data_IF_048190723914
#
_entry.id   IF_048190723914
#
_cell.length_a   1.000
_cell.length_b   1.000
_cell.length_c   1.000
_cell.angle_alpha   90.00
_cell.angle_beta   90.00
_cell.angle_gamma   90.00
#
_symmetry.space_group_name_H-M   'P 1'
#
loop_
_entity.id
_entity.type
_entity.pdbx_description
1 polymer ?
#
# COMPACT_ATOMS: atom_id res chain seq x y z
N UNK A 1 -0.91 -19.87 16.64
CA UNK A 1 -1.34 -18.15 16.50
C UNK A 1 -0.61 -18.27 18.08
N UNK A 2 0.03 -16.84 18.03
CA UNK A 2 0.14 -16.06 19.38
C UNK A 2 -0.70 -14.93 19.24
N UNK A 3 -1.58 -14.79 20.51
CA UNK A 3 -2.18 -13.46 20.80
C UNK A 3 -1.71 -12.71 21.52
N UNK A 4 -1.41 -11.49 20.79
CA UNK A 4 -0.75 -10.45 21.35
C UNK A 4 -1.49 -8.75 21.18
N UNK A 5 -1.72 -8.33 22.59
CA UNK A 5 -2.55 -6.94 21.93
C UNK A 5 -4.13 -6.84 21.36
N UNK A 6 -4.74 -8.11 21.22
CA UNK A 6 -6.53 -8.07 20.35
C UNK A 6 -5.52 -8.69 18.98
N UNK A 7 -4.84 -9.18 18.61
CA UNK A 7 -4.11 -9.90 17.35
C UNK A 7 -3.33 -10.77 17.45
N UNK A 8 -3.87 -11.81 16.45
CA UNK A 8 -3.20 -13.13 16.16
C UNK A 8 -2.41 -13.05 14.78
N UNK A 9 -1.10 -13.49 15.91
CA UNK A 9 -0.20 -13.29 14.72
C UNK A 9 0.16 -14.71 14.06
N UNK A 10 0.41 -14.94 13.37
CA UNK A 10 1.41 -16.30 12.83
C UNK A 10 1.74 -16.60 11.77
N UNK A 11 3.26 -16.78 11.73
CA UNK A 11 4.49 -16.73 10.42
C UNK A 11 4.13 -18.05 9.99
N UNK A 12 3.96 -18.36 8.68
CA UNK A 12 3.69 -19.23 7.54
C UNK A 12 4.37 -19.35 6.32
N UNK A 13 5.19 -20.23 5.91
CA UNK A 13 5.86 -20.71 4.77
C UNK A 13 5.01 -20.76 4.00
N UNK A 14 5.24 -20.07 2.74
CA UNK A 14 4.02 -20.38 1.85
C UNK A 14 5.07 -21.14 0.71
N UNK A 15 4.91 -22.48 0.17
CA UNK A 15 5.42 -22.91 -0.84
C UNK A 15 4.23 -22.45 -2.26
N UNK A 16 5.00 -21.24 -2.94
CA UNK A 16 4.49 -20.48 -4.08
C UNK A 16 4.64 -21.32 -5.43
N UNK A 17 5.41 -22.76 -5.01
CA UNK A 17 4.80 -23.74 -6.00
C UNK A 17 3.50 -24.79 -6.06
N UNK A 18 2.82 -24.62 -4.93
CA UNK A 18 1.49 -25.56 -5.06
C UNK A 18 0.29 -24.57 -5.01
N UNK A 19 0.22 -23.55 -4.42
CA UNK A 19 -0.65 -22.83 -5.06
C UNK A 19 -0.75 -21.78 -4.54
N UNK A 20 -1.96 -20.52 -5.04
CA UNK A 20 -2.15 -18.82 -4.91
C UNK A 20 -3.33 -19.26 -3.85
N UNK A 21 -4.14 -19.40 -3.71
CA UNK A 21 -5.33 -19.67 -3.13
C UNK A 21 -4.59 -19.84 -1.63
N UNK A 22 -4.98 -18.46 -0.71
CA UNK A 22 -4.90 -18.70 0.64
C UNK A 22 -6.36 -18.52 1.55
N UNK A 23 -6.63 -19.10 2.38
CA UNK A 23 -7.92 -19.19 2.72
C UNK A 23 -7.98 -19.22 4.75
N UNK A 24 -8.54 -18.26 5.01
CA UNK A 24 -8.13 -18.26 6.80
C UNK A 24 -9.69 -18.70 7.07
N UNK A 25 -9.96 -19.79 8.22
CA UNK A 25 -11.02 -20.13 8.72
C UNK A 25 -10.68 -19.76 10.33
N UNK A 26 -12.02 -18.91 10.79
CA UNK A 26 -12.00 -18.49 12.06
C UNK A 26 -13.64 -19.49 12.91
N UNK A 27 -12.83 -20.16 14.17
CA UNK A 27 -14.17 -20.80 14.77
C UNK A 27 -14.28 -20.12 15.86
N UNK A 28 -14.76 -19.89 16.92
CA UNK A 28 -15.52 -19.28 18.10
C UNK A 28 -16.36 -19.82 18.76
N UNK A 29 -16.95 -20.77 19.79
CA UNK A 29 -17.70 -21.64 20.12
C UNK A 29 -18.98 -22.29 19.01
N UNK A 30 -20.00 -21.33 18.57
CA UNK A 30 -20.57 -21.89 17.82
C UNK A 30 -20.59 -21.04 16.01
N UNK A 31 -19.58 -19.84 16.09
CA UNK A 31 -19.87 -19.19 15.25
C UNK A 31 -17.84 -19.49 14.20
N UNK A 32 -18.75 -19.70 12.46
CA UNK A 32 -17.66 -19.93 12.31
C UNK A 32 -17.39 -18.67 10.96
N UNK A 33 -16.62 -18.37 10.67
CA UNK A 33 -16.24 -17.26 9.84
C UNK A 33 -15.11 -17.77 8.61
N UNK A 34 -14.80 -17.22 7.20
CA UNK A 34 -13.67 -17.24 6.72
C UNK A 34 -13.73 -16.62 5.70
N UNK A 35 -12.23 -16.34 4.85
CA UNK A 35 -12.20 -15.30 3.86
C UNK A 35 -10.93 -15.91 3.05
N UNK A 36 -11.56 -15.96 1.87
CA UNK A 36 -10.53 -16.74 0.75
C UNK A 36 -9.61 -15.15 -0.06
N UNK A 37 -8.37 -15.13 -0.49
CA UNK A 37 -7.50 -14.79 -1.52
C UNK A 37 -7.14 -15.36 -2.61
N UNK A 38 -6.74 -15.17 -3.50
CA UNK A 38 -5.96 -15.56 -4.59
C UNK A 38 -4.72 -14.44 -4.81
N UNK A 39 -3.33 -15.32 -3.94
CA UNK A 39 -2.32 -14.38 -4.09
C UNK A 39 -1.63 -14.94 -4.93
N UNK A 40 -1.41 -13.05 -5.45
CA UNK A 40 0.01 -13.41 -6.90
C UNK A 40 1.28 -12.66 -5.89
N UNK A 41 1.99 -13.18 -6.15
CA UNK A 41 3.73 -12.95 -5.26
C UNK A 41 4.18 -12.10 -6.71
N UNK A 42 3.59 -11.87 -7.88
CA UNK A 42 4.60 -10.41 -8.50
C UNK A 42 4.45 -9.54 -7.56
N UNK A 43 5.99 -9.07 -7.82
CA UNK A 43 6.52 -7.65 -7.33
C UNK A 43 6.90 -7.29 -8.36
N UNK A 44 5.98 -5.62 -8.01
CA UNK A 44 6.58 -4.59 -8.59
C UNK A 44 7.66 -3.55 -8.32
N UNK A 45 8.76 -3.27 -8.99
CA UNK A 45 10.20 -2.73 -8.48
C UNK A 45 9.89 -1.49 -9.24
N UNK A 46 10.75 -0.28 -8.42
CA UNK A 46 10.78 1.10 -8.95
C UNK A 46 11.94 0.60 -10.49
N UNK A 47 11.65 1.24 -11.44
CA UNK A 47 12.74 0.57 -12.96
C UNK A 47 13.53 2.18 -12.52
N UNK A 48 13.22 3.59 -12.25
CA UNK A 48 14.05 4.54 -12.06
C UNK A 48 13.45 5.37 -11.53
N UNK A 49 14.84 5.70 -10.47
CA UNK A 49 14.54 7.11 -9.49
C UNK A 49 15.51 7.82 -9.54
N UNK A 50 15.37 8.90 -9.73
CA UNK A 50 15.78 10.40 -9.92
C UNK A 50 15.39 11.39 -9.09
N UNK A 51 16.33 12.50 -9.13
CA UNK A 51 16.47 13.65 -8.57
C UNK A 51 16.25 14.71 -9.52
N UNK A 52 15.26 15.73 -9.69
CA UNK A 52 14.83 17.13 -10.37
C UNK A 52 15.05 18.13 -9.30
N UNK A 53 16.23 19.01 -9.71
CA UNK A 53 16.83 20.28 -8.54
C UNK A 53 15.55 21.08 -9.08
N UNK A 54 15.35 21.89 -7.97
CA UNK A 54 14.69 23.28 -8.07
C UNK A 54 14.99 24.29 -7.72
N UNK A 55 14.53 25.74 -7.87
CA UNK A 55 14.47 26.91 -7.05
C UNK A 55 14.49 26.61 -5.45
N UNK A 56 13.55 25.69 -5.01
CA UNK A 56 12.87 25.88 -3.86
C UNK A 56 13.28 24.28 -3.22
N UNK A 57 12.64 23.43 -3.60
CA UNK A 57 13.04 22.11 -3.53
C UNK A 57 13.35 20.85 -4.20
N UNK A 58 14.40 19.91 -4.55
CA UNK A 58 14.61 19.10 -5.32
C UNK A 58 12.86 18.11 -5.35
N UNK A 59 12.53 17.53 -6.65
CA UNK A 59 11.53 16.68 -6.94
C UNK A 59 12.47 15.43 -6.92
N UNK A 60 11.73 14.18 -6.34
CA UNK A 60 12.19 12.91 -6.71
C UNK A 60 10.78 12.19 -7.84
N UNK A 61 11.34 11.92 -8.44
CA UNK A 61 10.68 11.41 -9.92
C UNK A 61 11.33 9.52 -9.98
N UNK A 62 9.94 8.58 -9.61
CA UNK A 62 9.52 7.60 -9.30
C UNK A 62 9.34 7.09 -10.63
N UNK A 63 9.78 6.12 -11.11
CA UNK A 63 8.97 5.36 -12.36
C UNK A 63 8.98 3.59 -12.21
N UNK A 64 7.60 3.31 -12.46
CA UNK A 64 7.55 1.97 -12.12
C UNK A 64 6.54 1.48 -13.00
N UNK A 65 6.55 0.20 -13.63
CA UNK A 65 5.85 -0.42 -14.46
C UNK A 65 4.41 -1.49 -13.58
N UNK A 66 3.03 -0.98 -13.88
CA UNK A 66 2.00 -1.40 -12.95
C UNK A 66 1.76 -2.71 -13.81
N UNK A 67 0.98 -3.92 -12.92
CA UNK A 67 0.83 -5.15 -13.83
C UNK A 67 -0.42 -5.51 -14.79
N UNK A 68 -0.33 -5.59 -15.57
CA UNK A 68 -1.49 -5.09 -16.87
C UNK A 68 -2.57 -6.55 -16.08
N UNK A 69 -3.54 -5.83 -16.64
CA UNK A 69 -5.10 -6.29 -16.11
C UNK A 69 -5.66 -6.86 -14.65
N UNK A 70 -4.78 -5.82 -14.01
CA UNK A 70 -5.02 -6.45 -12.76
C UNK A 70 -5.88 -5.21 -11.76
N UNK A 71 -6.78 -5.40 -11.13
CA UNK A 71 -8.04 -4.45 -10.14
C UNK A 71 -6.52 -4.62 -8.60
N UNK A 72 -5.31 -3.96 -8.80
CA UNK A 72 -4.70 -4.17 -7.67
C UNK A 72 -4.36 -2.57 -7.21
N UNK A 73 -4.21 -1.87 -5.93
CA UNK A 73 -3.22 -1.04 -6.01
C UNK A 73 -1.95 -0.73 -5.30
N UNK A 74 -1.22 0.40 -5.43
CA UNK A 74 -0.12 0.67 -5.37
C UNK A 74 0.42 1.43 -4.46
N UNK A 75 1.00 0.87 -3.29
CA UNK A 75 1.09 2.26 -2.13
C UNK A 75 2.77 2.28 -2.44
N UNK A 76 3.38 3.60 -2.62
CA UNK A 76 4.52 4.05 -3.16
C UNK A 76 4.99 4.62 -1.82
N UNK A 77 6.18 3.86 -1.12
CA UNK A 77 6.48 4.36 0.18
C UNK A 77 7.83 4.72 0.02
N UNK A 78 8.27 6.16 0.34
CA UNK A 78 9.69 6.75 0.12
C UNK A 78 10.60 6.89 2.30
N UNK A 79 11.33 6.60 2.03
CA UNK A 79 12.08 6.88 3.01
C UNK A 79 12.93 7.38 2.94
N UNK A 80 13.53 8.73 3.51
CA UNK A 80 14.78 9.43 3.74
C UNK A 80 16.36 8.95 4.65
N UNK A 81 17.22 8.53 4.84
CA UNK A 81 18.23 8.45 5.68
C UNK A 81 18.81 9.97 6.06
N UNK A 82 18.54 9.63 7.33
CA UNK A 82 19.01 11.55 7.91
C UNK A 82 19.75 10.61 8.68
N UNK A 83 20.81 11.62 8.06
CA UNK A 83 22.48 11.48 8.92
C UNK A 83 22.31 12.05 10.13
N UNK A 84 21.65 12.93 10.82
CA UNK A 84 21.86 13.54 11.75
C UNK A 84 21.39 12.13 13.19
N UNK A 85 20.08 11.68 12.60
CA UNK A 85 19.85 10.35 13.23
C UNK A 85 20.01 9.42 13.18
N UNK A 86 20.87 9.03 12.23
CA UNK A 86 21.98 7.58 11.40
C UNK A 86 20.90 6.71 11.30
N UNK A 87 19.69 7.44 10.68
CA UNK A 87 18.22 5.81 10.59
C UNK A 87 17.57 6.47 9.39
N UNK A 88 17.17 5.54 8.89
CA UNK A 88 15.84 5.75 7.69
C UNK A 88 14.68 6.26 8.30
N UNK A 89 14.43 7.23 7.95
CA UNK A 89 13.04 8.25 8.43
C UNK A 89 11.80 7.69 7.39
N UNK A 90 10.54 7.77 8.19
CA UNK A 90 9.15 7.81 6.76
C UNK A 90 9.39 9.22 6.44
N UNK A 91 9.27 9.02 5.41
CA UNK A 91 9.03 10.66 4.89
C UNK A 91 7.61 11.18 3.79
N UNK A 92 7.09 9.90 2.87
CA UNK A 92 6.34 9.97 2.20
C UNK A 92 5.49 8.24 2.17
N UNK A 93 4.19 8.38 1.70
CA UNK A 93 3.55 7.03 1.03
C UNK A 93 2.64 8.26 -0.09
N UNK A 94 2.44 7.34 -1.39
CA UNK A 94 1.34 7.62 -2.20
C UNK A 94 0.82 6.22 -2.64
N UNK A 95 -0.98 7.05 -3.04
CA UNK A 95 -1.33 5.80 -3.49
C UNK A 95 -2.03 5.68 -4.87
N UNK A 96 -1.34 4.43 -5.87
CA UNK A 96 -2.02 4.44 -7.31
C UNK A 96 -2.80 3.58 -7.72
N UNK A 97 -3.78 3.35 -8.41
CA UNK A 97 -4.60 4.77 -8.66
C UNK A 97 -4.89 5.60 -7.64
N UNK A 98 -4.53 6.86 -7.41
CA UNK A 98 -5.29 7.87 -6.47
C UNK A 98 -6.24 8.41 -6.86
N UNK A 99 -7.21 8.64 -6.23
CA UNK A 99 -8.79 9.22 -6.63
C UNK A 99 -8.43 11.08 -6.15
N UNK A 100 -7.62 11.10 -5.05
CA UNK A 100 -7.40 12.37 -4.32
C UNK A 100 -6.28 13.16 -5.00
N UNK A 101 -5.13 12.67 -5.33
CA UNK A 101 -3.79 13.26 -5.64
C UNK A 101 -3.80 12.53 -7.29
N UNK A 102 -4.24 13.24 -8.23
CA UNK A 102 -3.65 12.48 -9.73
C UNK A 102 -2.67 13.46 -10.35
N UNK A 103 -2.19 14.65 -9.76
CA UNK A 103 -1.63 15.47 -10.24
C UNK A 103 -0.08 15.10 -9.45
N UNK A 104 0.22 14.46 -8.87
CA UNK A 104 1.56 13.47 -8.29
C UNK A 104 1.93 12.26 -9.55
N UNK A 105 1.02 11.65 -10.24
CA UNK A 105 1.09 10.59 -10.75
C UNK A 105 0.89 11.00 -12.41
N UNK A 106 1.82 10.56 -13.64
CA UNK A 106 1.86 10.85 -14.77
C UNK A 106 1.71 9.27 -15.57
N UNK A 107 0.75 8.69 -15.90
CA UNK A 107 1.05 7.77 -16.91
C UNK A 107 1.69 8.23 -18.43
N UNK A 108 2.61 7.36 -18.52
CA UNK A 108 3.70 7.45 -19.95
C UNK A 108 3.22 6.40 -21.34
N UNK A 109 3.07 7.38 -22.21
CA UNK A 109 2.74 6.37 -23.45
C UNK A 109 3.53 4.88 -23.44
N UNK A 110 4.27 4.21 -22.87
CA UNK A 110 4.27 3.23 -23.07
C UNK A 110 3.90 1.85 -21.77
N UNK A 111 2.67 2.71 -21.23
CA UNK A 111 2.10 2.28 -19.90
C UNK A 111 3.12 2.29 -18.44
N UNK A 112 4.27 2.46 -18.58
CA UNK A 112 4.46 2.86 -17.18
C UNK A 112 3.80 4.23 -16.38
N UNK A 113 4.37 4.47 -14.94
CA UNK A 113 3.42 5.23 -14.34
C UNK A 113 4.74 6.08 -13.74
N UNK A 114 4.77 7.31 -13.96
CA UNK A 114 5.72 8.19 -13.24
C UNK A 114 4.72 9.00 -11.85
N UNK A 115 5.53 8.93 -10.58
CA UNK A 115 5.30 9.46 -9.33
C UNK A 115 6.42 10.79 -9.60
N UNK A 116 5.44 11.92 -9.24
CA UNK A 116 6.68 12.95 -8.70
C UNK A 116 6.15 13.50 -7.14
N UNK A 117 7.11 13.56 -6.44
CA UNK A 117 7.21 14.21 -5.10
C UNK A 117 7.95 14.98 -4.72
N UNK A 118 7.66 15.81 -4.10
CA UNK A 118 8.02 17.06 -3.46
C UNK A 118 9.42 16.43 -2.27
N UNK A 119 10.61 16.93 -2.09
CA UNK A 119 11.61 16.32 -0.99
C UNK A 119 11.80 17.21 -0.44
N UNK A 120 12.22 17.12 0.76
CA UNK A 120 12.36 18.08 1.92
C UNK A 120 13.86 18.71 1.71
N UNK A 121 14.15 19.60 1.99
CA UNK A 121 15.33 21.21 1.77
C UNK A 121 15.92 20.97 2.76
N UNK A 122 16.81 19.56 2.91
CA UNK A 122 17.84 19.37 4.28
C UNK A 122 18.92 19.32 4.13
N UNK A 123 19.75 19.64 4.34
CA UNK A 123 21.78 19.31 4.81
C UNK A 123 21.49 18.01 5.19
N UNK A 124 20.92 17.08 5.94
CA UNK A 124 21.14 16.18 6.76
C UNK A 124 20.60 14.72 6.27
N UNK A 125 19.89 15.12 4.44
CA UNK A 125 19.39 14.03 3.74
C UNK A 125 20.97 13.45 3.09
N UNK A 126 21.25 12.62 3.10
CA UNK A 126 22.38 11.31 2.33
C UNK A 126 21.63 10.80 1.80
N UNK A 127 20.69 9.88 1.91
CA UNK A 127 20.01 8.76 0.69
C UNK A 127 18.51 8.80 0.80
N UNK A 128 17.62 8.62 -0.52
CA UNK A 128 16.74 8.27 -0.44
C UNK A 128 16.03 6.86 -0.80
N UNK A 129 15.12 6.15 -0.40
CA UNK A 129 14.84 5.11 -1.03
C UNK A 129 13.41 5.06 -1.05
N UNK A 130 13.14 4.11 -2.29
CA UNK A 130 11.60 3.56 -2.71
C UNK A 130 11.05 2.68 -2.67
N UNK A 131 9.91 1.85 -1.73
CA UNK A 131 9.58 0.78 -2.85
C UNK A 131 8.22 0.55 -2.78
N UNK A 132 7.95 -0.32 -3.95
CA UNK A 132 6.20 -0.22 -4.42
C UNK A 132 6.01 -1.76 -3.67
N UNK A 133 4.53 -1.58 -2.86
CA UNK A 133 4.14 -2.93 -2.09
C UNK A 133 2.72 -2.83 -2.82
N UNK A 134 1.90 -3.48 -3.57
CA UNK A 134 0.60 -4.30 -4.02
C UNK A 134 0.11 -4.35 -3.03
N UNK A 135 -1.12 -4.00 -2.69
CA UNK A 135 -2.25 -3.98 -2.14
C UNK A 135 -3.72 -4.61 -2.30
N UNK A 136 -4.01 -5.84 -2.31
CA UNK A 136 -5.43 -5.58 -2.70
C UNK A 136 -6.59 -5.33 -2.77
N UNK A 137 -7.66 -5.20 -3.80
CA UNK A 137 -8.89 -4.49 -3.58
C UNK A 137 -10.05 -4.55 -2.45
N UNK A 138 -9.56 -5.30 -1.92
CA UNK A 138 -10.11 -5.55 -0.60
C UNK A 138 -9.56 -5.14 0.98
N UNK A 139 -8.31 -4.63 0.36
CA UNK A 139 -7.50 -3.50 1.26
C UNK A 139 -8.10 -1.76 0.63
N UNK A 140 -8.42 -1.66 -0.41
CA UNK A 140 -8.95 -0.44 -0.46
C UNK A 140 -10.08 -0.28 0.10
N UNK A 141 -11.14 -1.63 -0.40
CA UNK A 141 -12.62 -1.39 0.16
C UNK A 141 -12.38 -1.02 1.21
N UNK A 142 -11.85 -1.63 2.19
CA UNK A 142 -11.53 -1.36 3.76
C UNK A 142 -11.03 0.49 4.00
N UNK A 143 -9.71 0.48 3.73
CA UNK A 143 -10.22 2.15 3.76
C UNK A 143 -10.82 3.06 3.29
N UNK A 144 -11.68 2.99 1.77
CA UNK A 144 -12.39 3.52 1.35
C UNK A 144 -13.93 4.01 2.81
N UNK A 145 -14.28 2.31 3.37
CA UNK A 145 -15.33 2.09 4.43
C UNK A 145 -15.00 3.11 5.46
N UNK A 146 -13.62 2.86 6.05
CA UNK A 146 -13.53 3.71 6.82
C UNK A 146 -13.28 5.28 6.73
N UNK A 147 -12.79 5.68 5.68
CA UNK A 147 -13.28 7.31 5.38
C UNK A 147 -14.25 7.81 5.01
N UNK A 148 -15.23 6.55 4.93
CA UNK A 148 -16.58 7.34 4.62
C UNK A 148 -17.55 7.48 6.03
N UNK A 149 -16.87 6.64 6.98
CA UNK A 149 -17.34 6.97 8.37
C UNK A 149 -17.12 7.63 9.39
N UNK A 150 -15.61 8.62 8.85
CA UNK A 150 -15.66 10.14 9.40
C UNK A 150 -16.04 11.07 8.83
N UNK A 151 -16.84 10.77 7.64
CA UNK A 151 -17.63 12.46 6.83
C UNK A 151 -19.11 11.84 7.18
N UNK A 152 -19.75 11.28 7.44
CA UNK A 152 -21.26 10.72 7.67
C UNK A 152 -21.84 11.57 8.85
N UNK A 153 -20.81 12.10 9.68
CA UNK A 153 -21.55 12.65 10.62
C UNK A 153 -22.30 14.12 10.86
N UNK A 154 -23.40 13.99 9.43
CA UNK A 154 -24.11 15.29 9.53
C UNK A 154 -25.36 14.68 10.16
N UNK A 155 -26.33 15.59 10.31
CA UNK A 155 -27.92 14.85 10.39
C UNK A 155 -28.35 14.62 9.19
N UNK A 156 -28.19 14.81 7.85
CA UNK A 156 -28.45 14.30 6.98
C UNK A 156 -27.83 13.06 6.33
N UNK A 157 -26.89 12.24 6.97
CA UNK A 157 -26.45 11.05 6.54
C UNK A 157 -27.46 10.56 5.93
N UNK A 158 -26.82 9.98 4.54
CA UNK A 158 -27.65 8.52 3.83
C UNK A 158 -27.56 7.56 4.53
N UNK A 159 -28.92 6.62 4.58
CA UNK A 159 -29.13 5.14 5.20
C UNK A 159 -27.41 4.61 5.41
N UNK A 160 -27.05 4.08 6.66
CA UNK A 160 -25.45 3.29 6.39
C UNK A 160 -24.67 2.69 5.00
N UNK A 161 -24.09 3.02 4.54
CA UNK A 161 -22.97 2.90 3.54
C UNK A 161 -23.54 1.09 3.52
N UNK A 162 -23.75 -0.05 2.74
CA UNK A 162 -23.60 -1.35 2.88
C UNK A 162 -22.00 -1.61 3.07
N UNK A 163 -21.53 -1.84 3.68
CA UNK A 163 -20.23 -2.14 3.90
C UNK A 163 -19.69 -3.30 3.04
N UNK A 164 -18.77 -3.68 1.90
CA UNK A 164 -19.10 -4.86 1.42
C UNK A 164 -17.41 -5.67 1.78
N UNK A 165 -18.13 -5.66 2.98
CA UNK A 165 -17.35 -7.14 3.94
C UNK A 165 -16.90 -9.13 2.62
N UNK A 166 -15.64 -8.72 2.60
CA UNK A 166 -15.42 -9.94 2.00
C UNK A 166 -15.14 -10.87 2.98
N UNK A 167 -15.04 -11.51 4.65
CA UNK A 167 -15.23 -12.40 5.66
C UNK A 167 -17.35 -12.94 4.91
N UNK A 168 -16.90 -13.91 5.06
CA UNK A 168 -17.86 -14.97 4.73
C UNK A 168 -18.39 -15.32 5.75
N UNK A 169 -19.67 -16.20 5.94
CA UNK A 169 -20.05 -16.86 7.34
C UNK A 169 -20.71 -15.69 8.41
N UNK A 170 -20.82 -15.90 9.46
CA UNK A 170 -21.01 -15.50 10.95
C UNK A 170 -20.14 -14.12 11.28
N UNK A 171 -18.84 -13.54 10.94
CA UNK A 171 -18.09 -13.03 11.02
C UNK A 171 -18.43 -11.87 9.49
N UNK A 172 -17.81 -10.56 10.32
CA UNK A 172 -17.85 -9.45 9.70
C UNK A 172 -16.32 -8.82 9.58
N UNK A 173 -16.17 -8.32 8.77
CA UNK A 173 -14.74 -7.87 8.16
C UNK A 173 -14.09 -7.77 6.92
N UNK A 174 -12.36 -7.67 6.74
CA UNK A 174 -12.05 -8.03 5.69
C UNK A 174 -10.66 -8.89 5.68
N UNK A 175 -10.52 -9.88 4.84
CA UNK A 175 -9.50 -10.19 4.41
C UNK A 175 -8.40 -9.52 3.34
N UNK A 176 -7.50 -9.55 3.74
CA UNK A 176 -6.42 -8.89 2.40
C UNK A 176 -5.03 -9.22 2.22
N UNK A 177 -4.75 -8.90 1.81
CA UNK A 177 -2.69 -8.73 1.55
C UNK A 177 -2.14 -7.88 0.78
N UNK A 178 -1.25 -8.39 1.04
CA UNK A 178 0.19 -7.22 0.67
C UNK A 178 1.09 -7.58 0.12
N UNK A 179 1.47 -7.04 -0.71
CA UNK A 179 2.97 -8.04 -1.46
C UNK A 179 3.97 -7.19 -1.47
N UNK A 180 5.16 -6.74 -1.23
CA UNK A 180 6.25 -5.44 -1.39
C UNK A 180 7.16 -5.67 -1.76
N UNK A 181 7.13 -4.95 -2.82
CA UNK A 181 8.93 -4.88 -3.82
C UNK A 181 10.13 -4.59 -2.86
N UNK A 182 11.34 -4.68 -3.41
CA UNK A 182 12.71 -4.36 -3.12
C UNK A 182 12.57 -2.83 -2.78
N UNK A 183 13.50 -2.25 -1.83
CA UNK A 183 13.63 -0.53 -2.15
C UNK A 183 14.86 -0.74 -2.94
N UNK A 184 14.65 0.57 -3.31
CA UNK A 184 15.44 0.86 -5.13
C UNK A 184 15.70 2.30 -3.68
N UNK A 185 17.41 2.65 -3.93
CA UNK A 185 18.34 3.55 -2.78
C UNK A 185 18.66 4.26 -3.64
N UNK A 186 19.05 5.44 -3.76
CA UNK A 186 19.04 6.21 -4.58
C UNK A 186 20.53 7.66 -3.79
N UNK A 187 21.60 7.86 -3.76
CA UNK A 187 22.05 9.07 -3.12
C UNK A 187 21.42 10.48 -3.26
N UNK A 188 20.89 10.95 -2.65
CA UNK A 188 20.16 12.58 -2.42
C UNK A 188 21.57 13.83 -2.90
N UNK A 189 22.37 13.43 -2.82
CA UNK A 189 23.64 14.86 -3.34
C UNK A 189 23.83 14.32 -4.31
#
# INVERSE_FOLDING_TARGET
>A
PVFDGGVYRRQVDFDTSVGKRVRIDVEWENYHCWGEAELDFTTVAVDTMYFLPTQYSPYMIAVFRPLKNRSVIYKIYTQVYDEFYGRWVWFNNHTYPSRWYSYEFTELSDGAVQLRTYMPSGSTIDSVRTRITILSEAYYTMQQDDDNQFNDFGPFAPEEPSRKFNIQGEGIGYFWYQISGDWVTRPFK
#
